data_IF_961776070073
#
_entry.id   IF_961776070073
#
_cell.length_a   1.000
_cell.length_b   1.000
_cell.length_c   1.000
_cell.angle_alpha   90.00
_cell.angle_beta   90.00
_cell.angle_gamma   90.00
#
_symmetry.space_group_name_H-M   'P 1'
#
loop_
_entity.id
_entity.type
_entity.pdbx_description
1 polymer ?
#
# COMPACT_ATOMS: atom_id res chain seq x y z
N UNK A 1 -19.20 1.33 -10.01
CA UNK A 1 -19.05 1.02 -8.51
C UNK A 1 -17.73 1.48 -8.29
N UNK A 2 -17.47 2.27 -6.93
CA UNK A 2 -15.86 2.94 -6.69
C UNK A 2 -15.49 2.39 -5.19
N UNK A 3 -14.09 1.51 -5.32
CA UNK A 3 -13.64 1.22 -4.28
C UNK A 3 -12.44 2.17 -3.79
N UNK A 4 -12.51 2.43 -2.17
CA UNK A 4 -11.16 2.64 -2.07
C UNK A 4 -10.43 1.68 -0.94
N UNK A 5 -9.73 1.21 -0.48
CA UNK A 5 -8.85 0.16 -0.08
C UNK A 5 -8.00 1.34 1.05
N UNK A 6 -8.01 1.34 2.16
CA UNK A 6 -7.05 2.06 3.26
C UNK A 6 -6.15 0.85 3.87
N UNK A 7 -4.66 1.25 3.76
CA UNK A 7 -4.00 -0.57 5.02
C UNK A 7 -3.09 0.90 5.20
N UNK A 8 -2.85 0.34 6.51
CA UNK A 8 -2.13 0.57 8.15
C UNK A 8 -1.38 -0.45 7.67
N UNK A 9 0.18 0.10 7.83
CA UNK A 9 1.75 -0.89 7.70
C UNK A 9 2.98 0.24 8.58
N UNK A 10 3.52 -1.52 9.24
CA UNK A 10 4.33 -0.84 10.10
C UNK A 10 5.27 -2.20 10.04
N UNK A 11 6.65 -1.89 9.52
CA UNK A 11 7.47 -3.14 9.35
C UNK A 11 7.11 -4.27 8.72
N UNK A 12 6.56 -4.27 7.24
CA UNK A 12 6.17 -5.61 6.87
C UNK A 12 6.05 -5.14 5.49
N UNK A 13 7.31 -5.44 4.98
CA UNK A 13 8.22 -5.52 3.53
C UNK A 13 7.65 -7.02 2.45
N UNK A 14 7.73 -8.25 4.74
CA UNK A 14 7.70 -9.41 3.59
C UNK A 14 6.22 -9.66 3.22
N UNK A 15 5.20 -8.64 3.60
CA UNK A 15 3.93 -9.52 3.10
C UNK A 15 3.15 -8.12 2.10
N UNK A 16 3.36 -6.89 2.32
CA UNK A 16 3.04 -5.66 1.77
C UNK A 16 2.98 -6.14 0.02
N UNK A 17 4.02 -6.83 -0.35
CA UNK A 17 4.10 -6.95 -1.74
C UNK A 17 2.70 -7.75 -2.26
N UNK A 18 2.48 -8.52 -1.41
CA UNK A 18 1.89 -10.06 -2.09
C UNK A 18 0.09 -9.40 -1.78
N UNK A 19 0.56 -8.23 -0.52
CA UNK A 19 -1.06 -8.01 -0.50
C UNK A 19 -1.31 -6.65 -1.37
N UNK A 20 -0.44 -5.83 -1.86
CA UNK A 20 -0.69 -4.95 -2.92
C UNK A 20 -1.24 -5.75 -4.38
N UNK A 21 0.00 -6.69 -4.52
CA UNK A 21 -0.54 -7.30 -5.83
C UNK A 21 -1.61 -8.33 -6.13
N UNK A 22 -2.09 -8.77 -4.99
CA UNK A 22 -3.18 -9.50 -4.91
C UNK A 22 -4.54 -8.29 -5.16
N UNK A 23 -4.25 -7.48 -4.41
CA UNK A 23 -5.28 -6.35 -4.93
C UNK A 23 -5.54 -6.07 -5.83
N UNK A 24 -4.26 -5.54 -6.86
CA UNK A 24 -4.74 -5.12 -8.36
C UNK A 24 -4.77 -6.26 -9.02
N UNK A 25 -4.74 -7.29 -9.28
CA UNK A 25 -4.87 -8.27 -9.86
C UNK A 25 -5.96 -8.60 -10.02
N UNK A 26 -7.19 -8.73 -8.32
CA UNK A 26 -8.39 -9.25 -8.50
C UNK A 26 -9.67 -7.98 -8.80
N UNK A 27 -9.16 -6.69 -8.36
CA UNK A 27 -9.70 -5.56 -8.07
C UNK A 27 -9.62 -4.88 -10.03
N UNK A 28 -10.01 -5.59 -11.09
CA UNK A 28 -9.77 -4.75 -11.94
C UNK A 28 -11.14 -4.49 -13.29
N UNK A 29 -12.49 -4.68 -12.08
CA UNK A 29 -14.07 -4.07 -13.12
C UNK A 29 -14.23 -3.28 -11.92
N UNK A 30 -13.54 -1.94 -11.44
CA UNK A 30 -13.91 -1.46 -10.32
C UNK A 30 -13.00 -0.21 -10.51
N UNK A 31 -13.51 1.23 -10.11
CA UNK A 31 -12.87 2.02 -10.14
C UNK A 31 -12.08 1.79 -8.92
N UNK A 32 -11.18 2.27 -8.68
CA UNK A 32 -9.78 1.77 -7.39
C UNK A 32 -9.07 2.45 -6.94
N UNK A 33 -9.28 3.40 -5.98
CA UNK A 33 -8.10 3.77 -5.37
C UNK A 33 -7.60 3.34 -4.07
N UNK A 34 -5.95 3.31 -4.37
CA UNK A 34 -5.70 2.11 -2.80
C UNK A 34 -4.04 3.21 -2.00
N UNK A 35 -5.02 3.35 -0.93
CA UNK A 35 -3.96 4.27 -0.05
C UNK A 35 -3.26 3.66 1.01
N UNK A 36 -2.02 3.77 1.29
CA UNK A 36 -1.36 3.12 2.20
C UNK A 36 -0.24 3.92 3.26
N UNK A 37 -0.97 4.08 4.71
CA UNK A 37 -0.58 4.83 5.68
C UNK A 37 0.66 4.10 6.11
N UNK A 38 1.79 4.52 6.48
CA UNK A 38 3.18 4.08 7.11
C UNK A 38 3.30 4.31 8.29
N UNK A 39 3.79 3.75 9.24
CA UNK A 39 3.89 4.05 10.44
C UNK A 39 5.72 4.37 10.91
N UNK A 40 6.10 4.83 10.07
CA UNK A 40 7.78 5.19 10.12
C UNK A 40 8.57 3.66 10.07
N UNK A 41 7.62 2.95 9.18
CA UNK A 41 8.96 1.54 9.11
C UNK A 41 10.34 1.55 8.54
N UNK A 42 10.96 1.09 8.93
CA UNK A 42 12.85 1.21 8.99
C UNK A 42 13.07 -0.22 7.75
N UNK A 43 12.34 -1.26 7.62
CA UNK A 43 12.67 -2.63 7.25
C UNK A 43 12.74 -2.51 5.44
N UNK A 44 12.16 -1.35 4.85
CA UNK A 44 12.22 -1.12 3.66
C UNK A 44 10.72 -1.62 2.96
N UNK A 45 9.34 -1.10 4.12
CA UNK A 45 8.54 -1.19 3.64
C UNK A 45 7.89 -0.12 2.40
N UNK A 46 8.71 0.77 3.11
CA UNK A 46 8.01 2.38 2.40
C UNK A 46 8.98 2.28 0.55
N UNK A 47 9.92 2.13 0.62
CA UNK A 47 10.87 2.14 -0.43
C UNK A 47 9.88 0.88 -1.39
N UNK A 48 9.82 -0.54 -0.81
CA UNK A 48 9.19 -1.43 -1.69
C UNK A 48 7.48 -0.61 -2.31
N UNK A 49 7.09 -0.35 -1.84
CA UNK A 49 5.82 0.53 -1.90
C UNK A 49 5.84 1.64 -2.80
N UNK A 50 6.80 2.27 -2.86
CA UNK A 50 7.37 3.61 -3.93
C UNK A 50 7.51 2.87 -5.11
N UNK A 51 8.57 2.45 -4.87
CA UNK A 51 9.19 1.56 -6.57
C UNK A 51 8.35 0.85 -7.41
N UNK A 52 7.46 -0.10 -6.87
CA UNK A 52 6.89 -1.22 -6.70
C UNK A 52 5.28 -0.85 -7.69
N UNK A 53 4.96 0.06 -6.73
CA UNK A 53 3.38 0.69 -6.57
C UNK A 53 3.30 1.92 -6.66
N UNK A 54 3.44 2.63 -7.87
CA UNK A 54 3.50 4.29 -7.96
C UNK A 54 1.79 4.54 -7.94
N UNK A 55 0.92 3.97 -8.43
CA UNK A 55 -0.42 4.33 -8.18
C UNK A 55 -0.68 4.24 -6.48
N UNK A 56 -0.45 4.03 -5.81
CA UNK A 56 -0.30 3.62 -4.66
C UNK A 56 -0.50 4.99 -3.50
N UNK A 57 -1.46 5.47 -3.01
CA UNK A 57 -1.15 6.75 -2.59
C UNK A 57 -0.89 6.59 -0.81
N UNK A 58 0.96 6.53 -0.85
CA UNK A 58 1.38 6.67 0.02
C UNK A 58 1.86 7.82 1.13
N UNK A 59 1.63 7.15 2.22
CA UNK A 59 0.95 8.63 3.23
C UNK A 59 1.88 8.24 4.49
N UNK A 60 3.24 8.74 4.61
CA UNK A 60 4.61 8.10 5.65
C UNK A 60 3.75 9.12 6.78
N UNK A 61 3.42 8.46 8.17
CA UNK A 61 3.04 8.98 9.16
C UNK A 61 3.91 8.75 9.86
N UNK A 62 5.02 10.38 10.33
CA UNK A 62 6.21 10.57 11.13
C UNK A 62 5.80 11.09 12.91
N UNK A 63 4.58 11.01 13.05
CA UNK A 63 3.93 11.25 14.46
C UNK A 63 2.91 10.45 14.69
N UNK A 64 2.31 9.64 16.26
CA UNK A 64 1.07 9.06 16.39
C UNK A 64 0.66 10.10 17.49
#
# INVERSE_FOLDING_TARGET
MRLSIVIITYNNVDVIDDCLRSIFEQTREVELEVIVTDNDSKDGTIELVRERYPRVHLIENRAN
#
